data_IF_256907390274
#
_entry.id   IF_256907390274
#
_cell.length_a   1.000
_cell.length_b   1.000
_cell.length_c   1.000
_cell.angle_alpha   90.00
_cell.angle_beta   90.00
_cell.angle_gamma   90.00
#
_symmetry.space_group_name_H-M   'P 1'
#
loop_
_entity.id
_entity.type
_entity.pdbx_description
1 polymer ?
#
# COMPACT_ATOMS: atom_id res chain seq x y z
N UNK A 1 65.36 48.40 -46.92
CA UNK A 1 66.75 47.02 -47.23
C UNK A 1 67.11 45.87 -46.22
N UNK A 2 66.84 45.38 -46.60
CA UNK A 2 67.49 43.97 -45.52
C UNK A 2 68.32 43.90 -44.84
N UNK A 3 68.84 43.10 -43.66
CA UNK A 3 68.58 42.16 -43.52
C UNK A 3 68.81 41.35 -41.73
N UNK A 4 68.13 40.15 -41.72
CA UNK A 4 68.63 39.78 -40.63
C UNK A 4 69.77 39.74 -39.34
N UNK A 5 68.75 39.51 -37.95
CA UNK A 5 69.48 38.66 -37.11
C UNK A 5 68.71 38.01 -36.26
N UNK A 6 69.74 36.75 -35.66
CA UNK A 6 69.17 35.93 -35.06
C UNK A 6 68.13 35.69 -33.62
N UNK A 7 67.10 34.37 -33.62
CA UNK A 7 66.58 34.36 -32.33
C UNK A 7 67.23 33.26 -31.78
N UNK A 8 67.73 33.31 -30.61
CA UNK A 8 67.81 32.16 -29.74
C UNK A 8 66.77 31.85 -29.12
N UNK A 9 66.90 30.35 -28.92
CA UNK A 9 66.30 29.18 -28.44
C UNK A 9 65.85 29.25 -26.74
N UNK A 10 64.84 29.53 -25.69
CA UNK A 10 64.27 29.08 -24.87
C UNK A 10 63.06 28.44 -24.19
N UNK A 11 63.30 27.03 -24.26
CA UNK A 11 62.06 26.09 -23.98
C UNK A 11 61.46 26.57 -22.76
N UNK A 12 60.11 26.27 -23.19
CA UNK A 12 58.64 26.75 -22.42
C UNK A 12 58.28 25.52 -21.59
N UNK A 13 57.97 25.88 -20.48
CA UNK A 13 57.04 24.88 -18.94
C UNK A 13 55.64 24.15 -19.68
N UNK A 14 55.64 23.84 -20.63
CA UNK A 14 54.20 23.10 -20.78
C UNK A 14 54.25 21.38 -20.77
N UNK A 15 54.55 20.75 -20.16
CA UNK A 15 54.72 19.74 -19.98
C UNK A 15 54.28 18.98 -18.66
N UNK A 16 54.41 19.89 -17.41
CA UNK A 16 53.76 19.55 -16.49
C UNK A 16 52.50 20.08 -15.78
N UNK A 17 51.63 20.56 -16.85
CA UNK A 17 50.13 20.62 -16.30
C UNK A 17 49.63 20.00 -17.08
N UNK A 18 49.51 19.09 -18.15
CA UNK A 18 49.28 17.77 -18.46
C UNK A 18 48.83 16.78 -17.54
N UNK A 19 50.06 16.57 -17.01
CA UNK A 19 50.23 15.50 -16.20
C UNK A 19 49.52 15.38 -14.81
N UNK A 20 49.29 16.70 -14.24
CA UNK A 20 48.46 16.49 -12.97
C UNK A 20 46.97 16.72 -13.55
N UNK A 21 46.69 16.74 -14.71
CA UNK A 21 45.45 16.91 -15.32
C UNK A 21 44.66 15.35 -15.82
N UNK A 22 46.28 14.54 -16.03
CA UNK A 22 45.69 13.63 -16.28
C UNK A 22 45.60 12.60 -15.15
N UNK A 23 46.22 12.58 -14.16
CA UNK A 23 46.07 11.64 -12.72
C UNK A 23 44.88 12.49 -12.23
N UNK A 24 44.82 13.51 -12.06
CA UNK A 24 42.96 13.60 -11.45
C UNK A 24 42.01 13.06 -11.98
N UNK A 25 41.72 13.07 -13.36
CA UNK A 25 40.79 12.01 -14.18
C UNK A 25 41.30 10.30 -13.83
N UNK A 26 42.20 9.88 -13.43
CA UNK A 26 42.10 8.59 -13.07
C UNK A 26 41.58 8.05 -11.33
N UNK A 27 42.35 9.17 -10.52
CA UNK A 27 41.57 9.53 -9.27
C UNK A 27 40.61 9.51 -9.24
N UNK A 28 39.61 10.29 -9.70
CA UNK A 28 38.13 10.32 -9.73
C UNK A 28 37.56 9.61 -10.53
N UNK A 29 37.79 8.56 -11.81
CA UNK A 29 37.30 7.81 -12.28
C UNK A 29 37.46 6.39 -11.23
N UNK A 30 38.29 6.03 -10.38
CA UNK A 30 38.95 4.83 -9.79
C UNK A 30 38.17 5.36 -8.36
N UNK A 31 37.24 6.86 -7.92
CA UNK A 31 36.42 6.91 -6.33
C UNK A 31 34.87 6.49 -7.39
N UNK A 32 35.30 6.99 -7.95
CA UNK A 32 33.51 6.42 -8.88
C UNK A 32 32.99 5.10 -9.16
N UNK A 33 34.38 4.52 -9.43
CA UNK A 33 33.93 2.72 -9.43
C UNK A 33 33.99 2.23 -8.04
N UNK A 34 35.04 2.52 -7.15
CA UNK A 34 34.71 2.51 -5.79
C UNK A 34 33.75 2.47 -4.95
N UNK A 35 32.97 3.97 -5.09
CA UNK A 35 31.25 4.05 -4.61
C UNK A 35 30.49 3.38 -5.43
N UNK A 36 30.30 2.87 -6.70
CA UNK A 36 29.22 1.67 -6.95
C UNK A 36 29.14 0.27 -6.85
N UNK A 37 30.26 0.11 -5.68
CA UNK A 37 30.46 -1.49 -5.13
C UNK A 37 29.96 -1.37 -3.74
N UNK A 38 28.89 -0.30 -3.25
CA UNK A 38 28.49 -0.22 -1.84
C UNK A 38 27.41 0.63 -1.95
N UNK A 39 26.42 -0.55 -2.74
CA UNK A 39 25.18 -0.03 -3.17
C UNK A 39 24.32 -1.02 -3.12
N UNK A 40 23.29 -1.18 -2.50
CA UNK A 40 22.46 -2.59 -2.37
C UNK A 40 22.41 -3.62 -3.25
N UNK A 41 23.44 -4.69 -3.17
CA UNK A 41 22.82 -5.78 -4.50
C UNK A 41 21.95 -6.23 -4.22
N UNK A 42 20.40 -6.63 -4.66
CA UNK A 42 19.80 -7.01 -4.36
C UNK A 42 19.66 -8.32 -3.92
N UNK A 43 19.61 -9.07 -2.48
CA UNK A 43 19.70 -10.43 -1.87
C UNK A 43 19.23 -11.22 -3.04
N UNK A 44 19.34 -12.28 -3.64
CA UNK A 44 18.98 -12.88 -4.14
C UNK A 44 17.85 -13.85 -3.15
N UNK A 45 16.61 -13.96 -3.90
CA UNK A 45 15.99 -14.93 -3.24
C UNK A 45 16.61 -16.42 -2.63
N UNK A 46 16.66 -16.48 -1.26
CA UNK A 46 16.64 -17.74 -0.64
C UNK A 46 15.73 -18.50 -1.39
N UNK A 47 16.86 -19.77 -2.60
CA UNK A 47 16.07 -20.55 -2.57
C UNK A 47 15.61 -21.69 -1.70
N UNK A 48 14.57 -22.04 -1.01
CA UNK A 48 14.27 -23.29 -0.35
C UNK A 48 14.46 -24.25 -1.46
N UNK A 49 15.44 -24.99 -1.97
CA UNK A 49 15.62 -26.37 -2.08
C UNK A 49 15.16 -27.73 -1.54
N UNK A 50 13.13 -27.93 -1.63
CA UNK A 50 13.88 -29.16 -1.88
C UNK A 50 13.46 -29.84 -3.09
N UNK A 51 14.91 -30.75 -2.83
CA UNK A 51 15.32 -32.04 -3.82
C UNK A 51 14.03 -32.64 -4.03
N UNK A 52 13.44 -32.63 -4.62
CA UNK A 52 12.91 -34.25 -5.51
C UNK A 52 12.50 -33.86 -6.95
N UNK A 53 13.16 -34.92 -7.65
CA UNK A 53 13.43 -34.78 -9.13
C UNK A 53 12.56 -35.45 -10.04
N UNK A 54 11.82 -34.29 -10.92
CA UNK A 54 11.94 -34.99 -12.15
C UNK A 54 11.48 -33.50 -13.18
N UNK A 55 11.95 -33.33 -14.61
CA UNK A 55 11.69 -32.45 -15.18
C UNK A 55 10.73 -32.18 -16.28
N UNK A 56 9.81 -31.07 -14.82
CA UNK A 56 8.53 -30.92 -15.78
C UNK A 56 8.35 -29.09 -15.47
N UNK A 57 8.59 -28.67 -16.60
CA UNK A 57 7.56 -26.88 -16.38
C UNK A 57 8.28 -26.07 -14.99
N UNK A 58 8.97 -25.68 -14.63
CA UNK A 58 9.29 -24.24 -13.54
C UNK A 58 8.75 -23.57 -13.33
N UNK A 59 7.34 -23.54 -12.99
CA UNK A 59 6.61 -22.12 -12.76
C UNK A 59 7.05 -21.24 -11.91
N UNK A 60 8.16 -20.50 -12.72
CA UNK A 60 8.96 -19.04 -11.89
C UNK A 60 7.73 -18.60 -10.90
N UNK A 61 7.55 -18.69 -9.32
CA UNK A 61 6.99 -18.16 -8.72
C UNK A 61 7.26 -16.43 -8.97
N UNK A 62 6.72 -15.38 -9.96
CA UNK A 62 6.98 -14.28 -9.69
C UNK A 62 6.84 -13.40 -8.56
N UNK A 63 7.56 -12.82 -8.05
CA UNK A 63 7.16 -11.78 -6.95
C UNK A 63 5.94 -11.19 -7.50
N UNK A 64 5.05 -10.81 -6.53
CA UNK A 64 3.92 -9.45 -7.03
C UNK A 64 3.96 -8.38 -7.57
N UNK A 65 3.89 -8.37 -9.01
CA UNK A 65 4.63 -7.59 -9.66
C UNK A 65 3.08 -7.29 -10.81
N UNK A 66 3.12 -6.26 -11.19
CA UNK A 66 2.16 -5.93 -12.36
C UNK A 66 2.70 -6.64 -13.77
N UNK A 67 2.00 -7.33 -14.20
CA UNK A 67 2.30 -8.30 -15.64
C UNK A 67 1.19 -7.84 -16.78
N UNK A 68 1.50 -8.33 -18.17
CA UNK A 68 1.50 -7.26 -18.64
C UNK A 68 0.00 -8.18 -19.27
N UNK A 69 -0.80 -8.05 -19.83
CA UNK A 69 -1.79 -8.50 -20.61
C UNK A 69 -2.01 -8.01 -21.88
N UNK A 70 -2.64 -6.55 -22.25
CA UNK A 70 -2.40 -5.53 -23.81
C UNK A 70 -0.65 -4.40 -23.14
N UNK A 71 -0.11 -4.33 -24.30
CA UNK A 71 1.10 -3.58 -24.32
C UNK A 71 0.98 -2.47 -24.96
N UNK A 72 0.86 -1.41 -25.15
CA UNK A 72 0.88 -1.10 -26.44
C UNK A 72 0.20 1.15 -25.98
N UNK A 73 -0.66 1.09 -26.62
CA UNK A 73 -1.62 2.41 -26.34
C UNK A 73 -2.81 1.67 -25.56
N UNK A 74 -2.82 1.16 -25.24
CA UNK A 74 -4.31 0.45 -24.60
C UNK A 74 -3.52 -0.81 -23.42
N UNK A 75 -2.98 -0.04 -22.42
CA UNK A 75 -2.62 -1.35 -21.57
C UNK A 75 -3.57 -1.64 -20.69
N UNK A 76 -3.47 -2.97 -20.30
CA UNK A 76 -4.07 -3.67 -19.43
C UNK A 76 -3.09 -4.55 -18.35
N UNK A 77 -2.71 -4.50 -17.32
CA UNK A 77 -2.13 -4.65 -16.46
C UNK A 77 -2.49 -5.50 -15.17
N UNK A 78 -2.38 -6.75 -15.16
CA UNK A 78 -2.87 -7.92 -14.10
C UNK A 78 -2.19 -8.01 -12.75
N UNK A 79 -2.09 -7.41 -11.28
CA UNK A 79 -1.61 -7.42 -10.16
C UNK A 79 -1.31 -9.05 -9.31
N UNK A 80 -2.98 -9.65 -9.25
CA UNK A 80 -3.21 -10.98 -8.11
C UNK A 80 -4.95 -11.42 -8.79
N UNK A 81 -4.52 -12.58 -8.12
CA UNK A 81 -5.80 -13.46 -8.25
C UNK A 81 -5.95 -14.20 -7.04
N UNK A 82 -7.18 -13.80 -6.62
CA UNK A 82 -7.75 -14.76 -5.69
C UNK A 82 -9.44 -15.49 -5.89
N UNK A 83 -9.08 -16.86 -5.33
CA UNK A 83 -10.27 -17.80 -5.54
C UNK A 83 -10.75 -17.97 -4.13
N UNK A 84 -12.06 -17.66 -4.55
CA UNK A 84 -12.92 -17.66 -3.54
C UNK A 84 -14.49 -18.30 -3.65
N UNK A 85 -15.09 -19.50 -3.65
CA UNK A 85 -15.53 -20.66 -3.73
C UNK A 85 -15.01 -20.78 -5.55
N UNK A 86 -16.26 -20.77 -6.29
CA UNK A 86 -16.19 -20.92 -7.63
C UNK A 86 -15.89 -20.10 -8.56
N UNK A 87 -15.75 -18.91 -8.24
CA UNK A 87 -14.86 -18.12 -8.86
C UNK A 87 -13.32 -17.34 -8.42
N UNK A 88 -12.54 -17.21 -9.69
CA UNK A 88 -11.34 -16.19 -9.44
C UNK A 88 -11.77 -14.58 -9.61
N UNK A 89 -11.07 -13.76 -8.40
CA UNK A 89 -11.29 -12.47 -8.76
C UNK A 89 -9.86 -11.97 -9.13
N UNK A 90 -9.66 -11.37 -10.28
CA UNK A 90 -8.25 -11.21 -10.84
C UNK A 90 -8.24 -9.43 -10.94
N UNK A 91 -7.00 -8.96 -9.96
CA UNK A 91 -6.97 -7.42 -9.75
C UNK A 91 -6.38 -6.67 -10.87
N UNK A 92 -7.04 -5.61 -11.43
CA UNK A 92 -6.09 -4.89 -12.52
C UNK A 92 -6.28 -3.48 -12.69
N UNK A 93 -5.24 -3.24 -13.29
CA UNK A 93 -5.26 -1.67 -13.48
C UNK A 93 -5.62 -1.93 -15.09
N UNK A 94 -6.74 -0.92 -15.30
CA UNK A 94 -7.45 -0.87 -17.28
C UNK A 94 -6.69 0.90 -17.53
N UNK A 95 -6.34 0.56 -18.68
CA UNK A 95 -6.19 2.00 -19.61
C UNK A 95 -7.97 2.35 -20.07
N UNK A 96 -8.24 2.85 -20.12
CA UNK A 96 -10.03 3.36 -20.34
C UNK A 96 -9.82 3.80 -21.18
N UNK A 97 -8.94 4.63 -22.31
CA UNK A 97 -8.62 3.72 -23.75
C UNK A 97 -8.97 2.98 -24.72
N UNK A 98 -8.49 1.86 -23.96
CA UNK A 98 -8.56 0.67 -24.10
C UNK A 98 -9.85 0.22 -24.81
N UNK A 99 -9.75 -0.25 -26.53
CA UNK A 99 -11.17 -0.38 -27.23
C UNK A 99 -11.57 -1.91 -26.69
N UNK A 100 -10.73 -2.96 -26.11
CA UNK A 100 -10.66 -4.25 -25.60
C UNK A 100 -11.23 -4.37 -24.18
N UNK A 101 -12.98 -4.99 -24.13
CA UNK A 101 -13.27 -5.22 -22.96
C UNK A 101 -13.89 -6.70 -22.81
N UNK A 102 -13.56 -7.47 -23.65
CA UNK A 102 -14.12 -9.19 -23.94
C UNK A 102 -12.87 -9.42 -23.45
N UNK A 103 -12.48 -10.35 -22.42
CA UNK A 103 -11.26 -11.08 -21.95
C UNK A 103 -12.28 -12.55 -21.28
N UNK A 104 -10.87 -13.80 -21.26
CA UNK A 104 -10.72 -15.16 -21.24
C UNK A 104 -9.97 -14.83 -20.19
N UNK A 105 -10.34 -15.83 -19.18
CA UNK A 105 -8.96 -16.37 -18.23
C UNK A 105 -8.97 -17.99 -18.66
N UNK A 106 -7.61 -18.18 -18.80
CA UNK A 106 -7.53 -19.04 -18.72
C UNK A 106 -6.12 -19.71 -17.56
N UNK A 107 -7.27 -20.61 -17.23
CA UNK A 107 -7.19 -21.50 -15.88
C UNK A 107 -5.83 -22.48 -16.12
N UNK A 108 -5.29 -22.44 -15.00
CA UNK A 108 -3.78 -23.78 -15.35
C UNK A 108 -3.79 -24.48 -14.14
N UNK A 109 -2.91 -25.59 -14.00
CA UNK A 109 -3.17 -26.63 -13.21
C UNK A 109 -2.91 -28.05 -13.15
N UNK A 110 -2.04 -28.77 -12.38
CA UNK A 110 -1.80 -30.20 -12.57
C UNK A 110 -2.34 -30.96 -12.88
N UNK A 111 -4.19 -30.77 -12.63
CA UNK A 111 -5.04 -32.03 -13.13
C UNK A 111 -5.95 -31.22 -14.01
N UNK A 112 -5.52 -29.90 -14.59
CA UNK A 112 -5.78 -29.74 -15.84
C UNK A 112 -5.05 -29.96 -17.29
N UNK A 113 -6.02 -29.72 -18.89
CA UNK A 113 -5.24 -30.06 -19.67
C UNK A 113 -3.95 -29.18 -19.85
N UNK A 114 -3.24 -29.56 -20.59
CA UNK A 114 -1.95 -28.53 -20.91
C UNK A 114 -2.12 -27.32 -21.48
N UNK A 115 -3.45 -27.20 -22.17
CA UNK A 115 -4.10 -26.25 -23.01
C UNK A 115 -4.81 -24.95 -22.30
N UNK A 116 -4.75 -25.61 -20.48
CA UNK A 116 -5.98 -24.87 -19.86
C UNK A 116 -6.82 -25.11 -19.91
N UNK A 117 -7.82 -24.79 -18.64
CA UNK A 117 -9.38 -24.70 -19.37
C UNK A 117 -9.65 -22.99 -18.94
N UNK A 118 -10.45 -22.83 -19.84
CA UNK A 118 -10.91 -21.61 -20.42
C UNK A 118 -12.25 -20.78 -19.76
N UNK A 119 -12.92 -19.80 -19.54
CA UNK A 119 -13.75 -19.62 -19.01
C UNK A 119 -13.92 -17.92 -19.43
N UNK A 120 -15.11 -17.26 -19.80
CA UNK A 120 -15.40 -15.79 -19.74
C UNK A 120 -15.45 -15.02 -18.85
N UNK A 121 -14.32 -13.84 -18.48
CA UNK A 121 -13.66 -12.95 -17.82
C UNK A 121 -15.24 -12.09 -17.52
N UNK A 122 -15.92 -11.83 -16.61
CA UNK A 122 -16.94 -10.71 -16.38
C UNK A 122 -16.14 -9.40 -15.35
N UNK A 123 -15.72 -8.19 -16.59
CA UNK A 123 -15.00 -6.90 -16.26
C UNK A 123 -15.90 -6.29 -15.60
N UNK A 124 -14.96 -5.88 -14.26
CA UNK A 124 -15.59 -4.60 -13.22
C UNK A 124 -15.46 -3.20 -13.21
N UNK A 125 -15.06 -2.49 -13.62
CA UNK A 125 -14.40 -1.06 -13.74
C UNK A 125 -14.95 -0.64 -12.46
N UNK A 126 -13.64 -0.21 -11.40
CA UNK A 126 -13.90 0.34 -10.18
C UNK A 126 -14.60 1.59 -10.30
N UNK A 127 -15.84 2.51 -9.83
CA UNK A 127 -16.23 3.77 -9.89
C UNK A 127 -15.05 4.20 -9.08
N UNK A 128 -14.60 5.75 -9.73
CA UNK A 128 -13.99 6.18 -9.04
C UNK A 128 -12.29 6.44 -9.40
N UNK A 129 -12.74 6.65 -11.06
CA UNK A 129 -10.96 6.90 -11.72
C UNK A 129 -10.71 8.55 -11.56
N UNK A 130 -11.51 9.53 -10.43
CA UNK A 130 -11.14 10.72 -10.73
C UNK A 130 -10.41 11.81 -12.16
N UNK A 131 -11.63 11.07 -13.11
CA UNK A 131 -11.56 11.37 -14.57
C UNK A 131 -9.68 10.91 -15.12
N UNK A 132 -9.05 10.05 -14.35
CA UNK A 132 -7.89 9.61 -15.11
C UNK A 132 -7.93 8.66 -15.99
N UNK A 133 -6.68 8.12 -17.01
CA UNK A 133 -6.84 7.59 -17.86
C UNK A 133 -7.11 6.02 -17.84
N UNK A 134 -5.89 5.85 -16.53
CA UNK A 134 -6.11 4.24 -15.59
C UNK A 134 -6.97 4.65 -14.65
N UNK A 135 -7.63 3.23 -14.24
CA UNK A 135 -8.67 3.13 -13.46
C UNK A 135 -8.41 1.57 -12.74
N UNK A 136 -8.86 1.28 -11.71
CA UNK A 136 -8.80 -0.26 -10.81
C UNK A 136 -10.00 -0.90 -11.55
N UNK A 137 -9.93 -2.17 -12.06
CA UNK A 137 -10.50 -2.93 -12.47
C UNK A 137 -10.16 -4.22 -12.19
N UNK A 138 -11.61 -5.28 -11.75
CA UNK A 138 -11.58 -6.93 -11.48
C UNK A 138 -12.35 -7.40 -12.39
N UNK A 139 -11.75 -8.32 -12.91
CA UNK A 139 -12.11 -9.55 -13.45
C UNK A 139 -12.78 -10.58 -12.83
N UNK A 140 -13.81 -10.89 -13.06
CA UNK A 140 -14.06 -11.92 -12.35
C UNK A 140 -14.63 -13.43 -13.65
N UNK A 141 -13.46 -14.87 -12.56
CA UNK A 141 -13.82 -15.77 -13.76
C UNK A 141 -14.64 -16.91 -12.85
N UNK A 142 -15.38 -17.52 -13.36
CA UNK A 142 -15.69 -18.34 -12.94
C UNK A 142 -15.42 -19.71 -13.44
N UNK A 143 -15.36 -20.90 -12.44
CA UNK A 143 -14.86 -21.92 -12.74
C UNK A 143 -15.49 -23.16 -12.27
N UNK A 144 -15.23 -23.91 -13.49
CA UNK A 144 -15.90 -25.19 -12.94
C UNK A 144 -16.61 -25.41 -11.02
N UNK A 145 -16.92 -26.36 -11.10
CA UNK A 145 -17.62 -26.68 -9.25
C UNK A 145 -15.98 -28.08 -8.87
N UNK A 146 -15.36 -28.12 -7.96
CA UNK A 146 -14.54 -28.51 -7.60
C UNK A 146 -12.89 -28.35 -7.77
N UNK A 147 -13.16 -27.35 -9.03
CA UNK A 147 -12.02 -26.56 -9.55
C UNK A 147 -11.22 -26.12 -8.99
N UNK A 148 -9.72 -26.67 -8.78
CA UNK A 148 -8.81 -25.66 -7.66
C UNK A 148 -7.35 -24.87 -8.95
N UNK A 149 -7.33 -24.47 -9.24
CA UNK A 149 -6.40 -23.95 -10.28
C UNK A 149 -4.81 -23.61 -9.61
N UNK A 150 -3.48 -23.76 -10.55
CA UNK A 150 -2.56 -23.08 -9.38
C UNK A 150 -2.49 -21.99 -9.73
N UNK A 151 -2.36 -21.61 -11.03
CA UNK A 151 -1.94 -20.29 -11.50
C UNK A 151 -3.68 -19.62 -12.45
N UNK A 152 -3.98 -18.70 -12.74
CA UNK A 152 -4.83 -17.71 -13.81
C UNK A 152 -4.20 -17.07 -14.70
N UNK A 153 -4.45 -16.58 -15.89
CA UNK A 153 -3.69 -16.15 -16.91
C UNK A 153 -5.27 -15.10 -17.26
N UNK A 154 -4.74 -14.14 -17.83
CA UNK A 154 -5.86 -12.99 -18.93
C UNK A 154 -5.83 -12.54 -19.95
N UNK A 155 -6.46 -13.15 -20.98
CA UNK A 155 -6.19 -12.97 -22.32
C UNK A 155 -7.32 -11.82 -23.39
N UNK A 156 -7.08 -11.37 -23.33
CA UNK A 156 -8.22 -10.56 -24.82
C UNK A 156 -8.99 -11.99 -25.56
N UNK A 157 -10.43 -11.95 -25.53
CA UNK A 157 -11.49 -12.97 -26.01
C UNK A 157 -10.69 -13.43 -27.31
N UNK A 158 -10.42 -12.41 -28.15
CA UNK A 158 -9.79 -12.79 -29.92
C UNK A 158 -8.50 -13.07 -29.76
N UNK A 159 -7.68 -13.36 -28.84
CA UNK A 159 -6.39 -13.67 -29.07
C UNK A 159 -6.39 -14.72 -27.70
N UNK A 160 -6.45 -15.91 -28.18
CA UNK A 160 -5.56 -16.98 -27.98
C UNK A 160 -4.16 -17.58 -28.58
N UNK A 161 -3.05 -16.49 -28.93
CA UNK A 161 -2.25 -17.53 -29.22
C UNK A 161 -0.79 -17.62 -28.10
N UNK A 162 -1.33 -18.85 -27.80
CA UNK A 162 -0.08 -19.22 -26.96
C UNK A 162 1.54 -19.04 -27.40
N UNK A 163 2.37 -18.40 -25.92
CA UNK A 163 2.54 -18.33 -24.80
C UNK A 163 2.07 -17.09 -24.31
N UNK A 164 1.12 -17.42 -23.45
CA UNK A 164 0.61 -16.04 -22.81
C UNK A 164 1.39 -15.94 -21.48
N UNK A 165 1.73 -14.22 -21.28
CA UNK A 165 3.01 -13.79 -21.14
C UNK A 165 2.75 -13.26 -19.22
N UNK A 166 1.39 -13.89 -19.23
CA UNK A 166 0.92 -13.36 -17.73
C UNK A 166 0.29 -14.48 -17.06
N UNK A 167 1.06 -14.80 -15.65
CA UNK A 167 0.26 -16.29 -15.30
C UNK A 167 0.37 -15.87 -13.61
N UNK A 168 -1.02 -15.45 -13.15
CA UNK A 168 -0.60 -15.30 -11.23
C UNK A 168 -1.03 -16.08 -10.73
N UNK A 169 -0.14 -16.51 -9.75
CA UNK A 169 -0.66 -17.20 -8.81
C UNK A 169 -2.11 -17.37 -8.08
N UNK A 170 -2.86 -18.72 -7.74
CA UNK A 170 -4.42 -18.23 -7.42
C UNK A 170 -3.60 -18.33 -5.61
N UNK A 171 -4.32 -17.27 -5.12
CA UNK A 171 -4.32 -17.25 -3.68
C UNK A 171 -5.86 -17.77 -3.06
N UNK A 172 -5.85 -18.60 -2.20
CA UNK A 172 -7.10 -19.27 -1.82
C UNK A 172 -7.00 -19.31 0.19
N UNK A 173 -7.51 -18.46 0.37
CA UNK A 173 -8.15 -18.58 1.81
C UNK A 173 -8.45 -19.95 2.12
N UNK A 174 -7.92 -20.53 2.96
CA UNK A 174 -8.63 -21.98 3.25
C UNK A 174 -10.10 -22.13 4.86
N UNK A 175 -9.35 -20.98 5.25
CA UNK A 175 -10.43 -20.18 6.33
C UNK A 175 -10.35 -19.42 7.48
N UNK A 176 -11.46 -18.76 8.16
CA UNK A 176 -10.43 -17.33 8.63
C UNK A 176 -10.24 -17.60 9.84
N UNK A 177 -9.64 -16.73 9.83
CA UNK A 177 -7.90 -16.64 10.87
C UNK A 177 -7.96 -15.71 11.84
N UNK A 178 -8.78 -14.57 11.50
CA UNK A 178 -8.83 -13.22 12.20
C UNK A 178 -9.97 -12.59 12.09
N UNK A 179 -9.83 -11.95 13.32
CA UNK A 179 -11.17 -10.95 13.15
C UNK A 179 -10.67 -9.80 12.46
N UNK A 180 -9.89 -9.06 12.61
CA UNK A 180 -9.91 -7.76 11.84
C UNK A 180 -8.60 -7.58 11.54
N UNK A 181 -9.18 -7.10 10.24
CA UNK A 181 -7.34 -6.83 9.31
C UNK A 181 -7.53 -5.70 8.74
N UNK A 182 -6.63 -4.65 9.25
CA UNK A 182 -5.90 -3.27 8.66
C UNK A 182 -5.16 -3.05 7.37
N UNK A 183 -6.52 -2.53 5.98
CA UNK A 183 -5.46 -2.46 5.08
C UNK A 183 -5.21 -1.07 5.28
N UNK A 184 -4.28 -0.26 5.34
CA UNK A 184 -3.45 0.93 4.90
C UNK A 184 -3.36 1.29 3.50
N UNK A 185 -3.22 2.56 3.31
CA UNK A 185 -3.43 2.86 2.01
C UNK A 185 -1.72 3.13 1.49
N UNK A 186 -1.40 3.21 0.39
CA UNK A 186 -0.15 2.61 -0.27
C UNK A 186 1.01 3.59 0.55
N UNK A 187 2.23 3.30 0.95
CA UNK A 187 3.72 3.94 1.51
C UNK A 187 3.94 4.48 0.08
N UNK A 188 4.26 5.99 0.05
CA UNK A 188 5.27 6.33 -1.07
C UNK A 188 5.94 7.38 -0.79
N UNK A 189 6.65 8.10 -1.27
CA UNK A 189 7.36 9.57 -1.78
C UNK A 189 8.29 9.23 -0.63
N UNK A 190 9.31 7.80 -0.52
CA UNK A 190 10.33 7.83 0.35
C UNK A 190 10.04 8.08 2.16
N UNK A 191 8.61 7.51 2.19
CA UNK A 191 8.08 7.47 3.65
C UNK A 191 8.99 7.20 4.44
N UNK A 192 9.16 8.31 5.36
CA UNK A 192 10.58 8.14 6.56
C UNK A 192 9.91 8.13 7.95
N UNK A 193 8.23 8.22 8.28
CA UNK A 193 8.26 8.54 9.80
C UNK A 193 7.43 7.38 10.39
N UNK A 194 8.70 6.84 10.62
CA UNK A 194 8.34 5.24 11.04
C UNK A 194 7.87 5.06 12.29
N UNK A 195 7.69 6.76 13.11
CA UNK A 195 6.97 6.57 14.42
C UNK A 195 4.67 6.72 14.45
N UNK A 196 4.68 6.83 13.36
CA UNK A 196 3.15 6.49 12.87
C UNK A 196 2.82 5.50 12.30
N UNK A 197 4.40 4.68 11.80
CA UNK A 197 3.49 3.14 11.51
C UNK A 197 3.58 2.28 12.98
N UNK A 198 4.84 2.66 14.06
CA UNK A 198 4.34 1.86 15.73
C UNK A 198 3.25 2.52 16.11
N UNK A 199 2.85 3.78 16.20
CA UNK A 199 1.72 4.64 16.88
C UNK A 199 0.55 3.37 16.61
N UNK A 200 0.37 3.66 15.17
CA UNK A 200 -1.07 2.83 14.25
C UNK A 200 -1.19 1.49 14.50
N UNK A 201 -0.28 0.96 14.42
CA UNK A 201 -0.33 -0.29 14.67
C UNK A 201 -0.25 -0.97 16.44
N UNK A 202 0.35 -0.58 17.38
CA UNK A 202 0.48 -0.43 18.63
C UNK A 202 -1.46 0.00 18.80
N UNK A 203 -1.70 0.50 18.78
CA UNK A 203 -3.29 1.40 19.22
C UNK A 203 -4.51 0.63 18.38
N UNK A 204 -4.18 -0.13 17.07
CA UNK A 204 -4.72 -0.80 16.16
C UNK A 204 -4.69 -2.43 17.05
N UNK A 205 -3.80 -2.69 17.70
CA UNK A 205 -3.54 -4.08 18.44
C UNK A 205 -4.34 -3.71 19.93
N UNK A 206 -4.54 -2.54 20.28
CA UNK A 206 -5.25 -2.71 21.98
C UNK A 206 -6.68 -2.13 21.02
N UNK A 207 -7.12 -1.74 19.94
CA UNK A 207 -8.83 -2.04 19.57
C UNK A 207 -9.14 -3.15 18.93
N UNK A 208 -7.91 -4.51 18.70
CA UNK A 208 -8.54 -5.41 18.51
C UNK A 208 -8.22 -6.23 16.63
N UNK A 209 -6.87 -4.79 16.31
CA UNK A 209 -6.40 -5.64 14.80
C UNK A 209 -5.81 -6.94 15.36
N UNK A 210 -6.02 -7.90 14.16
CA UNK A 210 -5.46 -8.90 14.30
C UNK A 210 -4.21 -9.25 13.90
N UNK A 211 -4.49 -8.73 11.73
CA UNK A 211 -3.21 -8.58 11.09
C UNK A 211 -2.97 -7.40 10.28
N UNK A 212 -2.12 -6.92 9.67
CA UNK A 212 -2.09 -5.58 9.18
C UNK A 212 -1.33 -6.01 7.38
N UNK A 213 -2.04 -5.26 6.57
CA UNK A 213 -1.58 -5.16 4.99
C UNK A 213 -0.88 -3.76 4.37
N UNK A 214 0.20 -3.69 4.63
CA UNK A 214 0.91 -2.73 3.86
C UNK A 214 1.61 -2.49 2.68
N UNK A 215 1.99 -1.65 1.82
CA UNK A 215 1.73 -1.45 0.36
C UNK A 215 2.53 -0.52 0.28
N UNK A 216 3.59 -1.04 0.17
CA UNK A 216 5.91 0.01 0.29
C UNK A 216 5.67 -0.35 -1.61
N UNK A 217 4.86 1.04 -2.21
CA UNK A 217 5.76 1.90 -3.67
C UNK A 217 7.01 2.22 -2.98
N UNK A 218 7.42 3.33 -2.01
CA UNK A 218 8.46 4.28 -1.62
C UNK A 218 8.29 4.23 -0.45
N UNK A 219 9.31 3.45 0.51
CA UNK A 219 9.86 4.06 2.04
C UNK A 219 11.19 4.48 2.38
N UNK A 220 11.63 4.84 3.21
CA UNK A 220 12.94 4.63 3.71
C UNK A 220 13.37 3.63 4.41
N UNK A 221 14.73 3.28 4.59
CA UNK A 221 15.33 2.08 5.71
C UNK A 221 14.59 1.92 7.00
N UNK A 222 14.21 3.30 7.65
CA UNK A 222 14.17 2.86 8.81
C UNK A 222 12.30 2.55 9.21
N UNK A 223 11.55 3.14 7.81
CA UNK A 223 10.32 2.49 7.98
C UNK A 223 10.60 0.85 7.13
N UNK A 224 11.17 0.53 6.57
CA UNK A 224 11.18 -0.47 6.44
C UNK A 224 11.74 -2.01 7.20
N UNK A 225 12.76 -1.38 8.38
CA UNK A 225 12.96 -1.84 9.21
C UNK A 225 11.75 -2.11 10.79
N UNK A 226 10.81 -1.41 10.82
CA UNK A 226 9.80 -1.32 11.87
C UNK A 226 9.13 -2.14 10.85
N UNK A 227 8.43 -2.25 9.70
CA UNK A 227 7.76 -2.98 9.13
C UNK A 227 8.22 -4.81 9.08
N UNK A 228 9.75 -4.78 8.98
CA UNK A 228 10.50 -6.23 9.11
C UNK A 228 10.27 -6.87 10.53
N UNK A 229 10.02 -5.04 11.39
CA UNK A 229 10.27 -6.19 13.03
C UNK A 229 8.47 -6.53 12.68
N UNK A 230 7.53 -6.21 12.82
CA UNK A 230 6.39 -6.63 13.19
C UNK A 230 6.15 -8.05 12.01
N UNK A 231 5.98 -7.36 11.10
CA UNK A 231 6.04 -8.62 9.74
C UNK A 231 7.24 -10.39 10.51
N UNK A 232 8.17 -10.22 11.20
CA UNK A 232 8.91 -11.21 11.55
C UNK A 232 8.28 -11.93 12.96
N UNK A 233 7.52 -10.83 13.62
CA UNK A 233 6.16 -11.60 14.25
C UNK A 233 4.70 -11.89 14.08
N UNK A 234 4.70 -12.10 13.08
CA UNK A 234 3.23 -12.63 11.83
C UNK A 234 2.24 -11.45 11.82
N UNK A 235 2.18 -10.22 12.07
CA UNK A 235 1.55 -9.33 12.84
C UNK A 235 1.53 -8.57 11.18
N UNK A 236 2.13 -7.94 10.14
CA UNK A 236 1.60 -7.71 9.40
C UNK A 236 2.52 -8.09 8.40
N UNK A 237 1.40 -7.89 7.05
CA UNK A 237 2.28 -8.57 5.74
C UNK A 237 2.56 -7.17 5.02
N UNK A 238 3.75 -7.29 4.38
CA UNK A 238 4.25 -6.04 3.49
C UNK A 238 4.00 -6.67 2.16
N UNK A 239 3.29 -5.97 1.31
CA UNK A 239 3.10 -6.40 -0.70
C UNK A 239 4.33 -4.89 -1.12
N UNK A 240 4.72 -5.92 -1.93
CA UNK A 240 5.34 -4.84 -2.46
C UNK A 240 4.68 -4.13 -4.24
N UNK A 241 4.40 -3.05 -3.61
CA UNK A 241 3.66 -2.57 -5.16
C UNK A 241 4.25 -1.38 -6.15
N UNK A 242 5.33 -1.92 -6.86
CA UNK A 242 6.08 -1.44 -7.77
C UNK A 242 5.30 -0.98 -9.17
N UNK A 243 4.56 0.12 -8.83
CA UNK A 243 3.54 0.58 -10.21
C UNK A 243 4.66 1.00 -10.94
N UNK A 244 4.03 0.21 -12.60
CA UNK A 244 4.95 0.62 -14.16
C UNK A 244 5.08 1.99 -13.97
N UNK A 245 6.45 2.24 -14.72
CA UNK A 245 6.67 3.93 -14.41
C UNK A 245 5.69 4.29 -15.41
N UNK A 246 4.72 4.22 -16.36
CA UNK A 246 3.76 4.90 -17.48
C UNK A 246 2.42 4.58 -16.40
N UNK A 247 2.51 4.13 -15.03
CA UNK A 247 1.32 4.49 -14.52
C UNK A 247 1.18 5.95 -13.51
N UNK A 248 2.66 6.11 -12.66
CA UNK A 248 3.61 7.13 -12.59
C UNK A 248 3.20 8.65 -12.63
N UNK A 249 2.71 9.32 -11.90
CA UNK A 249 2.85 10.76 -11.94
C UNK A 249 3.87 10.97 -12.47
N UNK A 250 4.65 11.60 -13.36
CA UNK A 250 5.96 12.15 -13.72
C UNK A 250 6.26 13.66 -13.14
N UNK A 251 7.30 13.17 -12.04
CA UNK A 251 7.89 14.00 -11.66
C UNK A 251 8.26 15.73 -12.33
N UNK A 252 8.14 15.35 -13.66
CA UNK A 252 9.02 16.07 -14.63
C UNK A 252 7.92 17.16 -15.48
N UNK A 253 6.88 16.57 -15.09
CA UNK A 253 5.33 17.60 -15.76
C UNK A 253 5.12 17.26 -17.04
N UNK A 254 5.82 16.24 -17.52
CA UNK A 254 5.83 15.71 -18.85
C UNK A 254 4.51 14.90 -19.17
N UNK A 255 3.40 14.31 -18.27
CA UNK A 255 2.47 14.01 -18.45
C UNK A 255 1.33 14.36 -17.59
N UNK A 256 -0.18 15.02 -18.00
CA UNK A 256 -1.12 15.73 -16.82
C UNK A 256 -1.25 14.44 -16.05
N UNK A 257 -2.00 14.69 -14.68
CA UNK A 257 -2.63 13.99 -13.84
C UNK A 257 -3.35 13.22 -14.54
N UNK A 258 -4.25 13.31 -15.69
CA UNK A 258 -5.27 12.99 -16.29
C UNK A 258 -4.41 11.98 -17.35
N UNK A 259 -2.94 11.55 -17.11
CA UNK A 259 -2.98 10.22 -18.05
C UNK A 259 -2.67 9.41 -17.15
N UNK A 260 -2.06 9.65 -15.81
CA UNK A 260 -1.60 8.40 -15.02
C UNK A 260 -2.61 7.64 -13.63
N UNK A 261 -1.61 6.60 -13.24
CA UNK A 261 -3.34 6.02 -11.96
C UNK A 261 -3.34 7.33 -10.91
N UNK A 262 -4.51 7.75 -10.60
CA UNK A 262 -5.07 8.38 -9.00
C UNK A 262 -4.42 7.56 -8.56
N UNK A 263 -4.00 8.50 -7.66
CA UNK A 263 -3.16 8.56 -6.00
C UNK A 263 -2.25 7.21 -5.84
N UNK A 264 -1.46 7.03 -6.63
CA UNK A 264 -0.84 5.76 -6.51
C UNK A 264 -1.40 4.58 -6.78
N UNK A 265 -2.59 4.27 -7.31
CA UNK A 265 -2.88 2.91 -7.75
C UNK A 265 -3.95 2.64 -6.59
N UNK A 266 -4.13 3.59 -5.30
CA UNK A 266 -4.92 3.11 -4.24
C UNK A 266 -6.22 2.58 -4.21
N UNK A 267 -6.57 3.01 -5.55
CA UNK A 267 -8.09 2.02 -6.00
C UNK A 267 -8.13 0.78 -5.92
N UNK A 268 -7.02 0.30 -6.90
CA UNK A 268 -6.59 -1.10 -6.85
C UNK A 268 -6.06 -1.60 -5.72
N UNK A 269 -5.24 -1.47 -5.19
CA UNK A 269 -5.00 -1.68 -3.97
C UNK A 269 -6.07 -2.23 -2.82
N UNK A 270 -6.78 -0.96 -2.80
CA UNK A 270 -8.05 -1.61 -1.59
C UNK A 270 -8.79 -2.49 -1.84
N UNK A 271 -8.90 -2.63 -3.60
CA UNK A 271 -9.57 -3.89 -3.74
C UNK A 271 -8.73 -5.30 -3.78
N UNK A 272 -7.13 -5.10 -4.18
CA UNK A 272 -6.36 -6.22 -3.90
C UNK A 272 -6.16 -6.38 -2.04
N UNK A 273 -6.38 -5.88 -1.18
CA UNK A 273 -6.63 -5.81 -0.03
C UNK A 273 -7.71 -6.58 0.47
N UNK A 274 -8.78 -6.15 -0.27
CA UNK A 274 -10.12 -6.48 0.40
C UNK A 274 -10.34 -7.94 -0.52
N UNK A 275 -9.76 -8.57 -1.31
CA UNK A 275 -10.19 -9.88 -2.20
C UNK A 275 -9.03 -10.56 -1.42
N UNK A 276 -7.82 -10.49 -0.52
CA UNK A 276 -7.05 -11.08 0.21
C UNK A 276 -7.32 -11.53 1.40
N UNK A 277 -8.47 -10.84 1.82
CA UNK A 277 -8.97 -10.75 3.21
C UNK A 277 -10.40 -11.57 2.88
N UNK A 278 -10.76 -11.80 1.75
CA UNK A 278 -11.78 -12.91 1.48
C UNK A 278 -12.12 -14.30 2.34
N UNK A 279 -12.91 -14.26 3.48
CA UNK A 279 -12.39 -15.51 3.84
C UNK A 279 -11.63 -16.19 4.70
N UNK A 280 -10.52 -14.96 4.80
CA UNK A 280 -8.98 -15.08 6.04
C UNK A 280 -9.55 -14.40 6.94
N UNK A 281 -10.66 -13.24 6.64
CA UNK A 281 -10.62 -12.14 7.66
C UNK A 281 -12.42 -12.13 7.94
N UNK A 282 -12.97 -11.66 9.35
CA UNK A 282 -13.95 -11.63 9.62
C UNK A 282 -14.88 -9.98 9.22
N UNK A 283 -13.79 -8.83 9.36
CA UNK A 283 -13.71 -7.69 9.41
C UNK A 283 -12.25 -6.88 8.47
N UNK A 284 -12.48 -6.32 8.28
CA UNK A 284 -12.09 -5.52 7.34
C UNK A 284 -11.81 -3.85 7.65
N UNK A 285 -10.85 -3.22 8.08
CA UNK A 285 -10.61 -2.33 8.70
C UNK A 285 -9.87 -1.23 7.26
N UNK A 286 -10.65 -0.22 6.44
CA UNK A 286 -9.80 0.86 5.60
C UNK A 286 -9.12 1.97 6.31
N UNK A 287 -8.23 2.21 6.45
CA UNK A 287 -7.89 3.69 6.61
C UNK A 287 -6.23 4.65 6.12
N UNK A 288 -6.05 5.51 6.17
CA UNK A 288 -5.01 6.21 5.89
C UNK A 288 -3.92 6.11 7.25
N UNK A 289 -2.53 5.99 7.05
CA UNK A 289 -1.37 5.89 8.10
C UNK A 289 -1.73 6.96 9.61
N UNK A 290 -1.89 8.32 8.67
CA UNK A 290 -2.72 9.29 9.64
C UNK A 290 -3.98 9.41 10.53
N UNK A 291 -4.44 7.87 9.81
CA UNK A 291 -5.89 7.98 10.51
C UNK A 291 -5.98 7.08 11.90
N UNK A 292 -7.46 6.85 12.75
CA UNK A 292 -7.31 5.77 13.77
C UNK A 292 -8.71 5.70 13.47
N UNK A 293 -9.71 4.36 13.28
CA UNK A 293 -11.10 4.46 13.31
C UNK A 293 -11.42 4.09 15.20
N UNK A 294 -11.57 5.08 15.79
CA UNK A 294 -11.45 5.35 17.35
C UNK A 294 -13.25 5.51 17.77
N UNK A 295 -13.77 4.37 18.41
CA UNK A 295 -14.83 4.11 18.92
C UNK A 295 -15.08 4.77 20.25
N UNK A 296 -15.96 5.92 20.77
CA UNK A 296 -16.44 6.49 21.34
C UNK A 296 -17.32 6.26 22.28
N UNK A 297 -17.92 4.97 22.39
CA UNK A 297 -18.94 4.82 23.86
C UNK A 297 -18.33 2.98 24.01
N UNK A 298 -17.15 2.38 23.13
CA UNK A 298 -16.70 1.16 23.38
C UNK A 298 -15.82 1.35 23.82
N UNK A 299 -14.61 0.16 24.00
CA UNK A 299 -13.18 -0.55 24.63
C UNK A 299 -12.41 -1.10 23.63
N UNK A 300 -13.64 -1.34 22.12
CA UNK A 300 -12.06 -2.30 21.18
C UNK A 300 -13.38 -1.90 20.40
N UNK A 301 -12.79 -1.91 18.95
CA UNK A 301 -13.82 -3.00 17.74
C UNK A 301 -14.49 -4.10 18.06
N UNK A 302 -14.53 -4.74 18.53
CA UNK A 302 -15.25 -5.81 18.48
C UNK A 302 -16.48 -5.72 19.55
N UNK A 303 -16.50 -5.15 20.18
CA UNK A 303 -17.39 -4.52 21.25
C UNK A 303 -18.42 -3.45 20.55
N UNK A 304 -17.60 -2.33 19.54
CA UNK A 304 -18.16 -1.62 18.60
C UNK A 304 -19.10 -2.24 17.13
N UNK A 305 -18.48 -3.34 16.90
CA UNK A 305 -18.94 -4.23 15.95
C UNK A 305 -20.06 -4.98 16.50
N UNK A 306 -20.27 -5.64 17.45
CA UNK A 306 -21.32 -5.59 18.84
C UNK A 306 -22.73 -5.49 18.73
N UNK A 307 -22.42 -3.87 19.11
CA UNK A 307 -23.29 -2.59 19.17
C UNK A 307 -23.82 -2.38 17.89
N UNK A 308 -23.35 -2.85 16.74
CA UNK A 308 -23.92 -2.16 15.30
C UNK A 308 -24.61 -3.23 14.52
N UNK A 309 -25.42 -3.27 13.59
CA UNK A 309 -26.83 -4.00 13.37
C UNK A 309 -25.79 -4.77 12.46
N UNK A 310 -26.07 -6.20 12.43
CA UNK A 310 -25.24 -7.43 12.28
C UNK A 310 -25.58 -7.88 11.01
N UNK A 311 -26.89 -6.81 10.18
CA UNK A 311 -27.10 -7.42 8.94
C UNK A 311 -26.21 -6.60 7.85
N UNK A 312 -25.52 -5.28 8.32
CA UNK A 312 -24.78 -4.18 7.38
C UNK A 312 -23.34 -5.14 6.97
N UNK A 313 -23.25 -4.48 5.41
CA UNK A 313 -22.01 -5.12 5.04
C UNK A 313 -20.57 -4.38 4.84
N UNK A 314 -21.25 -3.16 5.33
CA UNK A 314 -20.32 -1.78 5.56
C UNK A 314 -20.48 -0.89 6.54
N UNK A 315 -19.85 -0.42 7.25
CA UNK A 315 -19.85 0.34 8.63
C UNK A 315 -18.93 2.01 8.15
N UNK A 316 -19.97 2.55 7.67
CA UNK A 316 -19.29 3.89 7.24
C UNK A 316 -18.74 4.31 8.87
N UNK A 317 -17.64 5.10 8.64
CA UNK A 317 -17.28 6.16 9.94
C UNK A 317 -16.91 7.33 9.02
N UNK A 318 -17.42 8.39 9.84
CA UNK A 318 -17.51 9.95 9.54
C UNK A 318 -15.90 9.68 10.01
N UNK A 319 -14.88 11.12 9.78
CA UNK A 319 -14.04 11.58 10.26
C UNK A 319 -13.95 13.53 10.50
N UNK A 320 -12.92 13.32 11.55
CA UNK A 320 -12.51 15.04 11.78
C UNK A 320 -11.26 15.10 11.59
N UNK A 321 -10.62 16.40 11.44
CA UNK A 321 -9.36 16.56 11.62
C UNK A 321 -8.76 16.69 12.99
N UNK A 322 -7.77 16.15 13.41
CA UNK A 322 -7.27 16.86 14.90
C UNK A 322 -5.59 17.25 14.01
N UNK A 323 -5.57 18.60 14.12
CA UNK A 323 -4.49 19.51 13.62
C UNK A 323 -3.26 19.26 14.63
N UNK A 324 -2.06 19.03 14.12
CA UNK A 324 -0.85 18.69 14.48
C UNK A 324 -0.16 20.01 15.07
N UNK A 325 -0.26 20.84 14.58
CA UNK A 325 0.09 22.35 14.85
C UNK A 325 -0.87 23.23 16.64
N UNK A 326 -2.08 22.40 16.44
CA UNK A 326 -2.64 22.77 17.87
C UNK A 326 -2.02 22.33 19.10
N UNK A 327 -2.39 22.66 19.78
CA UNK A 327 -1.86 22.48 21.71
C UNK A 327 -1.98 21.36 21.77
N UNK A 328 -1.17 20.64 22.36
CA UNK A 328 -0.91 19.47 22.90
C UNK A 328 -1.54 19.29 24.44
N UNK A 329 -2.54 18.31 25.03
CA UNK A 329 -2.79 18.32 25.96
C UNK A 329 -1.62 18.39 27.47
N UNK A 330 -1.86 18.81 28.15
CA UNK A 330 -0.93 19.15 29.31
C UNK A 330 -1.63 18.16 30.60
N UNK A 331 -2.95 18.37 30.51
CA UNK A 331 -3.52 17.28 31.28
C UNK A 331 -4.65 16.26 31.37
N UNK A 332 -4.62 14.94 31.56
CA UNK A 332 -5.32 13.87 31.53
C UNK A 332 -5.28 12.50 31.57
N UNK A 333 -3.97 12.32 31.38
CA UNK A 333 -2.66 11.21 31.12
C UNK A 333 -1.66 11.09 32.40
N UNK A 334 -0.93 10.51 32.88
CA UNK A 334 -0.53 10.05 34.29
C UNK A 334 1.14 10.84 33.50
N UNK A 335 1.90 11.23 34.31
CA UNK A 335 3.30 11.51 33.91
C UNK A 335 3.87 11.08 32.73
N UNK A 336 4.30 9.63 33.12
CA UNK A 336 4.87 8.47 32.45
C UNK A 336 4.46 8.58 31.09
N UNK A 337 3.00 7.74 30.71
CA UNK A 337 2.31 8.29 29.46
C UNK A 337 2.82 9.26 28.95
N UNK A 338 2.44 10.95 29.57
CA UNK A 338 2.78 11.82 29.14
C UNK A 338 4.02 11.76 28.27
N UNK A 339 4.88 11.38 28.69
CA UNK A 339 6.88 11.06 28.47
C UNK A 339 6.63 10.61 27.61
N UNK A 340 6.10 9.15 27.47
CA UNK A 340 6.58 7.64 26.45
C UNK A 340 5.57 8.69 25.16
N UNK A 341 4.46 9.37 25.24
CA UNK A 341 3.44 10.01 24.23
C UNK A 341 4.72 11.00 23.43
N UNK A 342 5.57 11.74 24.09
CA UNK A 342 6.50 12.81 23.52
C UNK A 342 7.34 12.41 22.89
N UNK A 343 8.42 11.33 23.98
CA UNK A 343 9.88 10.76 23.48
C UNK A 343 9.14 10.15 22.07
N UNK A 344 8.43 9.45 21.67
CA UNK A 344 7.77 8.87 20.72
C UNK A 344 6.79 8.90 19.40
N UNK A 345 6.39 10.74 19.41
CA UNK A 345 5.70 11.42 18.54
C UNK A 345 4.48 10.53 18.26
N UNK A 346 3.97 9.77 19.78
CA UNK A 346 2.83 9.19 19.49
C UNK A 346 1.33 10.56 19.69
N UNK A 347 1.26 11.25 18.63
CA UNK A 347 0.33 12.21 17.85
C UNK A 347 -0.95 11.65 19.13
N UNK A 348 -1.74 10.72 18.39
CA UNK A 348 -2.93 10.43 18.57
C UNK A 348 -3.18 10.64 20.16
N UNK A 349 -2.62 10.43 21.34
CA UNK A 349 -2.27 10.47 22.75
C UNK A 349 -1.59 11.62 23.07
N UNK A 350 -1.23 13.04 22.24
CA UNK A 350 -1.27 14.32 22.64
C UNK A 350 -1.48 15.06 21.76
N UNK A 351 -2.62 14.97 20.97
CA UNK A 351 -3.29 15.75 19.85
C UNK A 351 -4.96 15.41 20.43
N UNK A 352 -5.23 16.05 21.60
CA UNK A 352 -7.22 15.72 21.26
C UNK A 352 -7.71 17.00 20.90
N UNK A 353 -7.62 17.57 20.31
CA UNK A 353 -8.28 18.67 20.33
C UNK A 353 -8.80 18.36 18.38
N UNK A 354 -9.83 18.56 17.57
CA UNK A 354 -10.28 18.34 16.90
C UNK A 354 -10.81 19.60 16.32
N UNK A 355 -10.85 19.72 14.61
CA UNK A 355 -11.94 20.72 14.06
C UNK A 355 -13.69 20.33 15.13
N UNK A 356 -14.79 21.24 15.05
CA UNK A 356 -16.00 21.01 15.40
C UNK A 356 -16.37 20.60 14.46
N UNK A 357 -16.33 20.91 13.27
CA UNK A 357 -16.44 20.15 11.59
C UNK A 357 -16.18 18.36 11.91
N UNK A 358 -17.47 17.76 11.54
CA UNK A 358 -17.26 16.44 11.06
C UNK A 358 -17.36 16.55 9.54
N UNK A 359 -16.59 15.97 8.70
CA UNK A 359 -16.81 15.75 7.42
C UNK A 359 -18.34 15.17 6.91
N UNK A 360 -18.60 14.97 5.70
CA UNK A 360 -19.78 14.49 5.53
C UNK A 360 -19.69 13.07 5.08
N UNK A 361 -20.99 12.19 4.62
CA UNK A 361 -20.70 10.72 4.32
C UNK A 361 -20.20 10.62 3.12
N UNK A 362 -19.14 9.56 2.40
CA UNK A 362 -18.22 9.71 1.38
C UNK A 362 -17.63 10.90 1.53
N UNK A 363 -17.36 11.63 2.04
CA UNK A 363 -15.95 12.75 2.52
C UNK A 363 -15.15 12.10 3.18
N UNK A 364 -14.15 12.24 2.99
CA UNK A 364 -12.46 11.72 3.82
C UNK A 364 -13.24 10.42 4.82
N UNK A 365 -14.49 9.90 4.72
CA UNK A 365 -14.98 8.74 5.56
C UNK A 365 -13.95 7.61 5.16
N UNK A 366 -14.12 6.90 6.41
CA UNK A 366 -12.82 5.23 6.60
C UNK A 366 -14.51 4.20 6.68
N UNK A 367 -13.57 3.22 6.59
CA UNK A 367 -15.09 2.00 6.78
C UNK A 367 -14.32 0.60 7.22
N UNK A 368 -15.52 0.03 8.38
CA UNK A 368 -14.92 -1.51 8.54
C UNK A 368 -15.88 -2.37 7.38
N UNK A 369 -15.44 -3.73 6.67
CA UNK A 369 -16.59 -4.11 6.14
C UNK A 369 -16.46 -5.59 6.29
N UNK A 370 -17.81 -6.48 6.26
CA UNK A 370 -17.27 -8.04 5.77
C UNK A 370 -17.07 -8.27 4.50
N UNK A 371 -15.48 -8.89 4.54
CA UNK A 371 -15.19 -8.71 3.14
C UNK A 371 -16.07 -9.90 2.02
N UNK A 372 -17.16 -10.42 2.70
CA UNK A 372 -17.36 -11.82 1.96
C UNK A 372 -18.84 -11.45 1.36
N UNK A 373 -19.44 -9.82 2.00
CA UNK A 373 -20.38 -9.18 2.05
C UNK A 373 -20.36 -7.47 0.60
N UNK A 374 -19.12 -7.30 0.09
CA UNK A 374 -18.70 -6.15 -0.13
C UNK A 374 -17.55 -6.65 -1.44
N UNK A 375 -18.23 -6.22 -2.96
CA UNK A 375 -17.72 -6.63 -4.11
C UNK A 375 -16.23 -5.82 -4.80
N UNK A 376 -16.95 -4.45 -4.52
CA UNK A 376 -15.94 -3.34 -4.74
C UNK A 376 -15.89 -2.33 -3.89
N UNK A 377 -14.86 -1.46 -3.21
CA UNK A 377 -14.51 -0.76 -1.66
C UNK A 377 -13.96 0.03 -2.91
N UNK A 378 -13.94 1.55 -2.55
CA UNK A 378 -13.49 2.78 -3.07
C UNK A 378 -12.67 3.10 -1.48
N UNK A 379 -12.22 4.94 -2.17
CA UNK A 379 -11.13 5.48 -1.15
C UNK A 379 -12.07 6.33 0.12
N UNK A 380 -13.11 6.41 0.23
CA UNK A 380 -13.97 7.09 1.13
C UNK A 380 -15.42 6.50 1.05
N UNK A 381 -15.49 5.45 0.17
CA UNK A 381 -17.27 4.94 0.47
C UNK A 381 -16.59 3.47 -0.44
N UNK A 382 -17.69 2.43 -0.30
CA UNK A 382 -18.41 1.27 -0.50
C UNK A 382 -18.99 1.26 -1.90
N UNK A 383 -18.56 1.17 -3.09
CA UNK A 383 -19.25 1.22 -4.31
C UNK A 383 -20.12 -0.04 -5.05
N UNK A 384 -19.93 -1.48 -4.42
CA UNK A 384 -20.69 -2.66 -4.76
C UNK A 384 -20.36 -3.19 -3.73
N UNK A 385 -21.86 -3.69 -3.50
CA UNK A 385 -22.35 -4.63 -2.30
C UNK A 385 -22.45 -6.33 -2.93
N UNK A 386 -22.77 -7.04 -2.44
CA UNK A 386 -23.14 -8.17 -2.57
C UNK A 386 -24.74 -8.10 -2.82
N UNK A 387 -25.79 -9.02 -3.25
CA UNK A 387 -27.20 -8.87 -3.49
C UNK A 387 -27.77 -8.96 -2.07
N UNK A 388 -28.18 -7.61 -1.49
CA UNK A 388 -28.93 -7.85 -0.06
C UNK A 388 -28.09 -6.73 0.73
N UNK A 389 -26.97 -6.75 0.43
CA UNK A 389 -25.74 -6.19 1.52
C UNK A 389 -26.27 -4.68 1.25
N UNK A 390 -25.44 -3.86 1.95
CA UNK A 390 -25.70 -2.09 2.31
C UNK A 390 -25.41 -1.43 3.59
N UNK A 391 -24.06 -0.13 3.20
CA UNK A 391 -23.72 0.18 4.21
C UNK A 391 -24.89 0.80 5.68
N UNK A 392 -24.03 0.72 6.55
CA UNK A 392 -24.75 1.20 7.93
C UNK A 392 -23.55 2.39 8.34
N UNK A 393 -24.00 3.68 8.04
CA UNK A 393 -23.54 4.70 8.76
C UNK A 393 -23.37 5.39 10.38
N UNK A 394 -22.70 4.81 10.75
CA UNK A 394 -22.21 5.00 11.84
C UNK A 394 -22.24 6.52 12.36
N UNK A 395 -22.90 6.42 13.54
CA UNK A 395 -23.16 8.25 14.12
C UNK A 395 -21.90 8.18 14.75
N UNK A 396 -21.23 9.60 14.43
CA UNK A 396 -20.19 10.27 14.67
C UNK A 396 -19.68 10.12 16.17
N UNK A 397 -20.90 10.10 17.15
CA UNK A 397 -21.17 9.38 18.36
C UNK A 397 -20.98 8.80 19.46
N UNK A 398 -21.00 7.78 18.58
CA UNK A 398 -20.67 5.74 18.46
C UNK A 398 -19.41 6.05 17.97
N UNK A 399 -18.89 6.16 16.80
CA UNK A 399 -17.12 5.72 16.58
C UNK A 399 -17.42 6.84 15.48
N UNK A 400 -16.01 7.50 15.59
CA UNK A 400 -15.24 8.72 14.92
C UNK A 400 -13.78 8.04 13.91
N UNK A 401 -13.62 8.36 12.89
CA UNK A 401 -12.01 8.39 12.45
C UNK A 401 -11.42 9.90 12.93
N UNK A 402 -10.24 9.58 13.48
CA UNK A 402 -9.45 10.83 13.91
C UNK A 402 -8.47 10.64 13.08
N UNK A 403 -8.19 12.01 12.18
CA UNK A 403 -7.33 12.01 11.07
C UNK A 403 -6.38 13.14 11.43
N UNK A 404 -5.21 12.75 11.68
CA UNK A 404 -4.12 13.63 12.49
C UNK A 404 -3.04 14.38 11.38
N UNK A 405 -3.70 15.29 11.27
CA UNK A 405 -2.57 16.02 9.78
C UNK A 405 -2.59 17.31 10.52
N UNK A 406 -1.51 18.04 9.47
CA UNK A 406 -1.19 19.53 9.63
C UNK A 406 -2.15 20.61 9.20
N UNK A 407 -2.13 20.85 10.06
CA UNK A 407 -3.57 22.02 9.49
C UNK A 407 -3.14 22.93 8.68
N UNK A 408 -4.12 23.77 8.07
CA UNK A 408 -4.00 24.73 7.13
C UNK A 408 -3.99 25.54 8.34
N UNK A 409 -2.90 26.74 8.16
CA UNK A 409 -2.94 27.73 9.01
C UNK A 409 -4.35 29.20 9.06
N UNK A 410 -5.26 28.75 9.75
CA UNK A 410 -6.95 29.81 9.99
C UNK A 410 -6.71 29.56 11.58
N UNK A 411 -6.53 30.60 11.76
CA UNK A 411 -6.54 31.07 13.44
C UNK A 411 -8.04 31.32 13.85
N UNK A 412 -8.81 30.67 13.07
CA UNK A 412 -10.52 30.87 13.41
C UNK A 412 -11.19 29.99 13.79
N UNK A 413 -10.68 28.40 13.20
CA UNK A 413 -11.24 27.55 13.72
C UNK A 413 -11.33 26.69 15.04
N UNK A 414 -12.93 26.48 15.33
CA UNK A 414 -13.74 25.76 16.84
C UNK A 414 -13.18 24.53 16.86
N UNK A 415 -12.53 24.87 18.32
CA UNK A 415 -11.97 23.42 18.72
C UNK A 415 -13.04 22.79 19.75
N UNK A 416 -13.29 21.50 19.31
CA UNK A 416 -13.56 20.47 19.99
C UNK A 416 -12.64 19.46 20.82
N UNK A 417 -12.58 19.59 22.58
CA UNK A 417 -11.41 18.59 23.44
C UNK A 417 -12.28 17.31 22.99
N UNK A 418 -11.54 15.97 22.27
CA UNK A 418 -12.01 14.96 22.49
C UNK A 418 -11.41 14.08 22.60
N UNK A 419 -11.38 13.55 23.92
CA UNK A 419 -10.85 12.06 24.85
C UNK A 419 -10.80 11.13 24.53
N UNK A 420 -10.94 10.99 23.75
CA UNK A 420 -11.98 9.39 23.08
C UNK A 420 -10.87 8.40 23.15
N UNK A 421 -9.67 8.16 22.44
CA UNK A 421 -8.16 8.07 22.08
C UNK A 421 -7.79 7.11 23.68
N UNK A 422 -7.99 8.48 24.73
CA UNK A 422 -7.68 8.06 26.34
C UNK A 422 -7.86 6.68 26.61
N UNK A 423 -9.11 5.85 26.17
CA UNK A 423 -9.61 4.53 26.60
C UNK A 423 -8.30 3.22 26.01
N UNK A 424 -7.90 3.78 24.97
CA UNK A 424 -6.77 2.71 24.20
C UNK A 424 -5.34 3.52 24.55
N UNK A 425 -5.28 3.85 25.92
CA UNK A 425 -4.38 4.25 26.34
C UNK A 425 -3.00 3.43 26.99
N UNK A 426 -2.85 1.94 27.21
CA UNK A 426 -2.19 0.86 27.33
C UNK A 426 -1.16 0.96 25.68
N UNK A 427 -1.96 1.12 24.52
CA UNK A 427 -1.26 1.31 23.46
C UNK A 427 0.43 1.89 23.78
N UNK A 428 0.59 2.75 24.63
CA UNK A 428 1.80 3.50 25.03
C UNK A 428 2.75 2.71 25.53
N UNK A 429 2.37 2.00 26.60
CA UNK A 429 3.76 0.67 27.21
C UNK A 429 3.98 0.04 25.99
N UNK A 430 3.21 -0.17 25.05
CA UNK A 430 3.82 -1.45 23.98
C UNK A 430 4.67 -0.58 23.22
N UNK A 431 4.25 0.53 22.42
CA UNK A 431 5.18 1.75 22.23
C UNK A 431 6.29 1.96 22.13
N UNK A 432 6.61 2.17 23.59
CA UNK A 432 7.74 2.47 24.26
C UNK A 432 8.58 1.00 24.04
N UNK A 433 7.62 0.13 24.43
CA UNK A 433 8.76 -1.91 24.18
C UNK A 433 9.04 -2.04 22.97
N UNK A 434 8.16 -1.62 22.09
CA UNK A 434 9.08 -1.86 20.46
C UNK A 434 9.87 -0.65 20.38
N UNK A 435 9.92 0.55 20.57
CA UNK A 435 11.40 1.75 20.32
C UNK A 435 11.86 0.90 20.96
N UNK A 436 12.14 0.24 21.93
CA UNK A 436 13.15 0.04 23.64
C UNK A 436 13.80 -1.70 22.33
N UNK A 437 12.80 -2.21 21.08
CA UNK A 437 13.33 -3.65 20.49
C UNK A 437 14.10 -3.62 19.47
N UNK A 438 13.38 -1.75 18.72
CA UNK A 438 14.30 -1.16 17.47
C UNK A 438 15.72 -0.64 17.55
N UNK A 439 15.17 -0.25 18.74
CA UNK A 439 17.38 0.28 19.08
C UNK A 439 17.07 1.62 18.81
N UNK A 440 18.16 1.51 18.03
CA UNK A 440 18.59 3.13 17.17
C UNK A 440 17.96 3.65 15.90
N UNK A 441 16.90 2.88 15.50
CA UNK A 441 16.07 3.27 14.28
C UNK A 441 15.31 4.34 14.53
N UNK A 442 15.76 5.43 13.52
CA UNK A 442 15.00 7.23 13.85
C UNK A 442 13.53 6.94 13.95
N UNK A 443 12.94 7.40 14.52
CA UNK A 443 11.55 8.15 14.79
C UNK A 443 10.90 8.64 13.18
N UNK A 444 11.88 9.42 12.59
CA UNK A 444 11.65 10.28 11.27
C UNK A 444 11.07 11.97 11.65
N UNK A 445 10.30 11.99 10.64
CA UNK A 445 10.65 12.09 9.59
C UNK A 445 12.64 12.52 8.88
N UNK A 446 13.05 11.79 8.33
CA UNK A 446 14.60 11.42 7.93
C UNK A 446 14.65 12.73 6.46
N UNK A 447 15.38 13.23 6.64
CA UNK A 447 16.24 14.38 5.62
C UNK A 447 16.18 13.94 4.56
#
# INVERSE_FOLDING_TARGET
>A
MERCSYVNYRRSQTSRRWIFFILFLYLTMSWFRGQQRIIHQPRQPIEHSLQSGHPTSRVIWTVELFQVVISGTNDVLVFSAFQFKSMIMIVAILDMASPERTYNCVHWGMELPSSGSISTATLQICPESHGTRFTAAIFSCPLRHGLVPDAVSLVPAGFLKLPVHNALPVISPSQIERNFAVCVSPLHSLHSKAHQIVEMVETSLVLGADHFFFYNLSIHWNVDAVLNHYASRGLITVIQWPLPAMLREDATNRTSEENNIHYHGQLAMLNDCLNRNKGASRYVVFQDLDELVVPKKHQSWTMLMASLPSNASAYMLRSSYFPLDWPSVKSGINKTANKIAKTYNANAFQKVFREERIFGRAVRSKYIVDPLRVEIVGIHNVWKFKRGGAPYYVPPEVALVHHYRAGKSETELKRVKDKSVFKFIDALPQIHRTWQQLGDIPLGPLV
#
